data_IF_173755726156
#
_entry.id   IF_173755726156
#
_cell.length_a   1.000
_cell.length_b   1.000
_cell.length_c   1.000
_cell.angle_alpha   90.00
_cell.angle_beta   90.00
_cell.angle_gamma   90.00
#
_symmetry.space_group_name_H-M   'P 1'
#
loop_
_entity.id
_entity.type
_entity.pdbx_description
1 polymer ?
#
# COMPACT_ATOMS: atom_id res chain seq x y z
N UNK A 1 -7.06 21.23 -11.85
CA UNK A 1 -5.50 20.49 -12.02
C UNK A 1 -4.96 19.81 -10.68
N UNK A 2 -5.54 18.67 -10.72
CA UNK A 2 -5.02 18.20 -9.42
C UNK A 2 -4.13 16.64 -9.79
N UNK A 3 -3.10 17.37 -10.64
CA UNK A 3 -2.07 16.15 -11.12
C UNK A 3 -0.57 16.48 -10.33
N UNK A 4 -0.52 16.22 -9.05
CA UNK A 4 0.68 16.41 -8.49
C UNK A 4 0.52 15.17 -6.99
N UNK A 5 0.33 14.18 -7.41
CA UNK A 5 0.91 12.82 -6.65
C UNK A 5 2.68 12.79 -7.02
N UNK A 6 2.89 13.00 -5.78
CA UNK A 6 4.56 12.85 -5.35
C UNK A 6 5.07 12.15 -6.32
N UNK A 7 6.16 12.09 -7.23
CA UNK A 7 6.41 10.61 -8.14
C UNK A 7 7.33 9.98 -7.45
N UNK A 8 7.47 10.21 -6.04
CA UNK A 8 8.75 9.73 -5.70
C UNK A 8 8.40 10.07 -3.75
N UNK A 9 9.35 9.29 -2.77
CA UNK A 9 8.89 9.57 -1.58
C UNK A 9 10.08 10.68 -0.59
N UNK A 10 9.08 11.31 -0.17
CA UNK A 10 10.50 13.02 0.33
C UNK A 10 11.08 12.15 1.24
N UNK A 11 12.45 12.48 1.01
CA UNK A 11 13.37 12.54 2.01
C UNK A 11 12.95 12.54 3.64
N UNK A 12 11.79 12.64 4.14
CA UNK A 12 11.10 12.82 5.42
C UNK A 12 11.02 11.13 5.85
N UNK A 13 10.84 11.56 7.52
CA UNK A 13 10.79 10.23 8.16
C UNK A 13 9.47 9.75 7.54
N UNK A 14 8.77 8.37 7.17
CA UNK A 14 7.89 7.59 7.13
C UNK A 14 7.31 6.57 8.52
N UNK A 15 5.80 6.48 8.29
CA UNK A 15 6.16 5.46 9.03
C UNK A 15 4.48 4.28 8.17
N UNK A 16 4.46 3.21 8.38
CA UNK A 16 3.43 1.84 8.39
C UNK A 16 2.10 2.26 8.56
N UNK A 17 1.06 2.67 8.06
CA UNK A 17 -0.34 3.35 8.17
C UNK A 17 -0.97 1.83 9.46
N UNK A 18 -1.56 2.45 10.03
CA UNK A 18 -2.68 1.19 10.83
C UNK A 18 -4.06 2.15 11.08
N UNK A 19 -5.08 1.68 10.95
CA UNK A 19 -6.37 2.27 10.87
C UNK A 19 -6.84 2.99 11.96
N UNK A 20 -6.33 2.47 13.34
CA UNK A 20 -6.66 2.92 14.54
C UNK A 20 -5.66 4.30 14.49
N UNK A 21 -5.02 4.89 13.97
CA UNK A 21 -4.21 5.78 14.41
C UNK A 21 -5.02 7.19 13.12
N UNK A 22 -5.70 7.15 12.16
CA UNK A 22 -6.34 7.51 11.14
C UNK A 22 -6.78 8.94 11.87
N UNK A 23 -7.18 9.29 13.23
CA UNK A 23 -7.60 10.42 13.41
C UNK A 23 -6.80 11.36 13.99
N UNK A 24 -5.82 10.40 14.80
CA UNK A 24 -4.39 11.14 15.03
C UNK A 24 -3.25 11.91 13.71
N UNK A 25 -3.79 11.18 13.18
CA UNK A 25 -2.55 11.56 11.61
C UNK A 25 -3.39 12.96 11.03
N UNK A 26 -4.38 12.77 11.10
CA UNK A 26 -5.50 13.46 10.30
C UNK A 26 -5.72 14.81 11.36
N UNK A 27 -5.36 15.15 12.59
CA UNK A 27 -5.69 15.82 13.06
C UNK A 27 -4.13 16.86 13.32
N UNK A 28 -2.97 15.97 13.24
CA UNK A 28 -1.68 16.22 13.28
C UNK A 28 -0.90 14.94 13.35
N UNK A 29 -0.08 15.12 11.75
CA UNK A 29 1.30 14.42 11.89
C UNK A 29 2.65 14.17 12.11
N UNK A 30 2.58 15.62 13.13
CA UNK A 30 4.25 15.77 13.34
C UNK A 30 4.78 15.87 11.88
N UNK A 31 5.86 15.03 12.25
CA UNK A 31 7.07 15.31 11.24
C UNK A 31 6.76 14.17 10.00
N UNK A 32 5.88 13.46 9.95
CA UNK A 32 5.68 12.81 8.90
C UNK A 32 5.51 12.68 7.63
N UNK A 33 6.21 12.39 6.83
CA UNK A 33 6.33 12.82 5.17
C UNK A 33 5.89 11.61 4.42
N UNK A 34 5.66 10.60 4.59
CA UNK A 34 4.84 9.93 3.90
C UNK A 34 4.17 8.67 4.65
N UNK A 35 3.37 7.77 4.41
CA UNK A 35 2.98 6.57 4.95
C UNK A 35 3.00 5.43 3.18
N UNK A 36 3.26 4.28 4.51
CA UNK A 36 3.33 3.03 4.08
C UNK A 36 1.99 2.00 4.60
N UNK A 37 1.10 1.17 3.24
CA UNK A 37 0.63 0.40 3.51
C UNK A 37 1.27 -1.03 2.72
N UNK A 38 0.00 -2.03 3.85
CA UNK A 38 0.29 -3.06 3.07
C UNK A 38 -0.97 -3.34 1.86
N UNK A 39 -0.48 -3.56 0.58
CA UNK A 39 -1.46 -3.93 -0.47
C UNK A 39 -2.88 -4.95 -0.01
N UNK A 40 -2.52 -6.04 0.27
CA UNK A 40 -3.79 -7.08 0.56
C UNK A 40 -4.27 -6.35 1.41
N UNK A 41 -4.60 -5.44 2.57
CA UNK A 41 -5.22 -5.17 3.30
C UNK A 41 -6.03 -4.38 2.54
N UNK A 42 -6.02 -3.41 1.27
CA UNK A 42 -6.47 -2.67 0.25
C UNK A 42 -6.79 -3.20 -0.90
N UNK A 43 -6.77 -4.29 -1.37
CA UNK A 43 -7.27 -5.26 -2.51
C UNK A 43 -8.02 -5.81 -2.26
N UNK A 44 -9.50 -5.43 -1.13
CA UNK A 44 -10.73 -5.83 -0.99
C UNK A 44 -11.49 -4.61 -2.01
N UNK A 45 -13.15 -4.86 -2.08
CA UNK A 45 -13.96 -4.38 -2.90
C UNK A 45 -14.87 -2.47 -2.13
N UNK A 46 -13.93 -2.27 -1.26
CA UNK A 46 -14.52 -1.07 -0.76
C UNK A 46 -14.33 -0.62 0.64
N UNK A 47 -15.02 0.26 1.20
CA UNK A 47 -15.66 0.20 2.84
C UNK A 47 -15.02 1.20 3.46
N UNK A 48 -14.89 1.44 4.70
CA UNK A 48 -13.88 1.90 5.50
C UNK A 48 -12.25 2.12 5.37
N UNK A 49 -11.81 0.98 5.11
CA UNK A 49 -10.29 0.84 5.05
C UNK A 49 -9.60 1.81 3.87
N UNK A 50 -10.55 1.56 2.55
CA UNK A 50 -10.58 2.50 1.27
C UNK A 50 -10.89 3.82 1.23
N UNK A 51 -12.03 4.01 2.06
CA UNK A 51 -12.73 5.33 2.35
C UNK A 51 -11.39 6.44 2.92
N UNK A 52 -10.37 5.93 4.24
CA UNK A 52 -9.93 6.41 4.60
C UNK A 52 -8.23 5.88 3.51
N UNK A 53 -8.31 5.40 3.21
CA UNK A 53 -6.90 5.29 2.29
C UNK A 53 -6.31 6.39 1.31
N UNK A 54 -7.89 6.69 0.52
CA UNK A 54 -8.37 7.83 -0.86
C UNK A 54 -8.12 8.88 0.14
N UNK A 55 -8.21 9.09 1.61
CA UNK A 55 -8.20 10.61 2.27
C UNK A 55 -6.69 10.53 2.66
N UNK A 56 -6.57 9.58 3.10
CA UNK A 56 -4.88 9.37 3.50
C UNK A 56 -3.77 9.99 1.93
N UNK A 57 -4.08 9.71 1.08
CA UNK A 57 -3.47 9.26 -0.26
C UNK A 57 -3.81 11.17 -0.92
N UNK A 58 -4.57 11.88 -0.42
CA UNK A 58 -4.70 13.18 -0.96
C UNK A 58 -3.70 14.16 -0.24
N UNK A 59 -3.06 13.64 0.92
CA UNK A 59 -2.52 14.43 1.71
C UNK A 59 -1.00 13.55 2.29
N UNK A 60 -0.73 12.59 1.83
CA UNK A 60 0.72 11.88 1.81
C UNK A 60 1.05 11.33 0.65
N UNK A 61 2.07 11.33 0.38
CA UNK A 61 2.89 10.24 -0.92
C UNK A 61 2.78 8.46 -0.21
N UNK A 62 2.46 7.54 -0.79
CA UNK A 62 2.24 6.29 -0.06
C UNK A 62 2.50 5.57 -0.95
N UNK A 63 3.52 4.63 -0.03
CA UNK A 63 4.40 3.35 -0.33
C UNK A 63 3.36 2.20 -0.04
N UNK A 64 3.47 1.76 -1.65
CA UNK A 64 2.55 0.44 -1.28
C UNK A 64 4.25 -0.91 -1.09
N UNK A 65 3.31 -1.38 -0.10
CA UNK A 65 4.37 -2.81 0.05
C UNK A 65 3.39 -3.98 0.29
N UNK A 66 3.85 -4.84 -0.65
CA UNK A 66 3.18 -6.22 -1.17
C UNK A 66 3.90 -7.37 -0.02
N UNK A 67 3.05 -8.20 0.14
CA UNK A 67 3.56 -9.25 1.61
C UNK A 67 2.95 -10.43 0.93
N UNK A 68 2.14 -10.53 -0.42
CA UNK A 68 1.81 -11.81 -0.33
C UNK A 68 1.89 -12.58 -2.34
N UNK A 69 2.80 -11.58 -2.85
CA UNK A 69 2.96 -12.13 -4.10
C UNK A 69 3.75 -13.23 -4.12
N UNK A 70 4.98 -13.65 -3.42
CA UNK A 70 5.69 -14.96 -3.28
C UNK A 70 6.37 -14.89 -4.38
N UNK A 71 7.09 -14.34 -4.96
CA UNK A 71 8.22 -13.51 -5.96
C UNK A 71 8.59 -15.34 -6.28
N UNK A 72 9.43 -15.27 -5.06
CA UNK A 72 10.86 -15.73 -5.13
C UNK A 72 10.46 -17.39 -5.10
N UNK A 73 8.72 -17.85 -5.03
CA UNK A 73 8.00 -19.24 -5.19
C UNK A 73 8.50 -20.47 -6.39
N UNK A 74 8.46 -21.34 -5.75
CA UNK A 74 8.29 -22.05 -7.48
C UNK A 74 7.50 -22.14 -8.54
N UNK A 75 6.25 -21.81 -7.98
CA UNK A 75 5.10 -21.52 -8.81
C UNK A 75 4.83 -20.31 -9.67
N UNK A 76 4.19 -20.45 -10.67
CA UNK A 76 3.86 -18.93 -11.21
C UNK A 76 3.10 -18.15 -10.38
N UNK A 77 3.14 -16.68 -10.74
CA UNK A 77 2.54 -15.68 -10.11
C UNK A 77 0.56 -16.25 -9.88
N UNK A 78 0.07 -16.12 -9.05
CA UNK A 78 -0.93 -15.65 -8.90
C UNK A 78 -1.61 -14.82 -9.54
N UNK A 79 -2.16 -14.94 -10.64
CA UNK A 79 -2.67 -14.00 -11.83
C UNK A 79 -4.03 -12.96 -11.03
N UNK A 80 -4.61 -13.96 -10.25
CA UNK A 80 -5.86 -12.72 -9.47
C UNK A 80 -5.12 -11.68 -8.64
N UNK A 81 -4.53 -12.12 -7.77
CA UNK A 81 -3.61 -11.42 -6.85
C UNK A 81 -3.04 -10.52 -7.45
N UNK A 82 -2.18 -10.86 -8.86
CA UNK A 82 -1.71 -9.37 -9.62
C UNK A 82 -2.66 -8.24 -10.26
N UNK A 83 -3.68 -8.93 -10.38
CA UNK A 83 -5.18 -7.93 -11.18
C UNK A 83 -5.61 -7.11 -10.26
N UNK A 84 -5.67 -7.71 -8.80
CA UNK A 84 -6.16 -6.54 -7.50
C UNK A 84 -4.93 -5.86 -6.96
N UNK A 85 -3.68 -6.58 -7.10
CA UNK A 85 -2.58 -5.57 -7.14
C UNK A 85 -2.29 -4.45 -8.39
N UNK A 86 -2.77 -4.52 -9.09
CA UNK A 86 -2.67 -3.23 -10.59
C UNK A 86 -3.77 -2.34 -10.25
N UNK A 87 -4.80 -2.87 -9.91
CA UNK A 87 -6.28 -2.44 -9.47
C UNK A 87 -5.86 -1.06 -8.46
N UNK A 88 -5.05 -1.79 -6.98
CA UNK A 88 -5.04 -0.75 -6.54
C UNK A 88 -3.93 0.22 -7.00
N UNK A 89 -2.75 -0.02 -7.31
CA UNK A 89 -2.06 0.62 -7.82
C UNK A 89 -2.10 1.37 -8.76
N UNK A 90 -2.96 1.11 -9.86
CA UNK A 90 -3.51 2.06 -10.58
C UNK A 90 -4.57 2.99 -10.38
N UNK A 91 -4.74 2.98 -9.50
CA UNK A 91 -6.03 4.49 -8.91
C UNK A 91 -5.33 4.69 -7.61
N UNK A 92 -4.34 4.70 -6.57
CA UNK A 92 -3.67 5.04 -5.55
C UNK A 92 -2.74 5.71 -5.83
N UNK A 93 -1.96 5.10 -7.61
CA UNK A 93 -0.63 5.86 -8.29
C UNK A 93 0.25 6.62 -7.20
N UNK A 94 0.57 5.15 -6.53
CA UNK A 94 1.68 5.39 -5.27
C UNK A 94 2.79 5.53 -5.80
N UNK A 95 3.52 6.28 -4.69
CA UNK A 95 4.88 7.03 -4.91
C UNK A 95 5.97 6.40 -5.05
N UNK A 96 5.83 4.80 -4.60
CA UNK A 96 6.40 3.99 -4.36
C UNK A 96 5.52 2.53 -4.13
N UNK A 97 6.32 1.64 -4.84
CA UNK A 97 5.75 0.02 -4.98
C UNK A 97 6.64 -1.08 -4.66
N UNK A 98 7.16 -1.71 -3.68
CA UNK A 98 8.03 -2.89 -2.98
C UNK A 98 7.42 -4.22 -2.91
N UNK A 99 8.11 -5.35 -2.99
CA UNK A 99 7.72 -6.17 -2.86
C UNK A 99 8.81 -7.43 -2.06
N UNK A 100 8.45 -8.46 -1.44
CA UNK A 100 9.86 -9.55 -0.97
C UNK A 100 9.85 -10.57 -2.34
N UNK A 101 11.19 -10.85 -2.27
CA UNK A 101 11.78 -11.62 -3.65
C UNK A 101 11.34 -13.38 -2.36
N UNK A 102 10.60 -13.28 -1.40
CA UNK A 102 10.77 -14.62 -0.48
C UNK A 102 9.77 -15.35 -1.10
N UNK A 103 9.53 -16.49 -0.20
CA UNK A 103 8.20 -17.99 -0.33
C UNK A 103 7.77 -17.09 0.96
N UNK A 104 6.58 -16.34 0.35
CA UNK A 104 5.08 -15.85 1.81
C UNK A 104 4.41 -16.92 1.70
N UNK A 105 4.52 -17.63 0.59
CA UNK A 105 3.25 -18.85 0.39
C UNK A 105 3.20 -19.81 0.14
N UNK A 106 3.15 -21.03 0.94
CA UNK A 106 3.68 -22.48 0.95
C UNK A 106 1.95 -23.26 1.17
N UNK A 107 1.89 -24.27 0.28
CA UNK A 107 0.38 -24.57 0.02
C UNK A 107 -0.83 -24.26 0.61
N UNK A 108 -0.57 -22.72 0.46
CA UNK A 108 -1.47 -21.95 0.42
C UNK A 108 -1.77 -21.43 2.15
N UNK A 109 -0.70 -21.61 3.11
CA UNK A 109 -0.80 -21.02 4.42
C UNK A 109 0.18 -19.43 3.57
N UNK A 110 0.28 -18.69 4.48
CA UNK A 110 1.20 -17.37 4.68
C UNK A 110 2.23 -17.89 5.72
N UNK A 111 3.68 -17.59 5.47
CA UNK A 111 4.76 -17.83 6.31
C UNK A 111 5.05 -16.38 7.14
#
# INVERSE_FOLDING_TARGET
MLDQTATALPARPGIGYKPQHFAAIMADPGPVGWLEIHAENYMGEGGRPLAQLRHLADRFPISVHGVGLSIGGEGALDADHLARLKTLVGWLNPASFSEHLAWSKHDGAYL
#
